data_IF_241888732902
#
_entry.id   IF_241888732902
#
_cell.length_a   1.000
_cell.length_b   1.000
_cell.length_c   1.000
_cell.angle_alpha   90.00
_cell.angle_beta   90.00
_cell.angle_gamma   90.00
#
_symmetry.space_group_name_H-M   'P 1'
#
loop_
_entity.id
_entity.type
_entity.pdbx_description
1 polymer ?
#
# COMPACT_ATOMS: atom_id res chain seq x y z
N UNK A 1 -37.98 -22.34 9.37
CA UNK A 1 -35.78 -22.78 9.11
C UNK A 1 -35.13 -21.72 9.07
N UNK A 2 -35.74 -20.71 8.70
CA UNK A 2 -34.43 -20.27 8.39
C UNK A 2 -33.78 -19.36 9.84
N UNK A 3 -34.49 -19.08 11.00
CA UNK A 3 -33.81 -18.66 12.06
C UNK A 3 -32.71 -19.05 12.54
N UNK A 4 -32.63 -20.18 12.46
CA UNK A 4 -31.70 -20.99 13.13
C UNK A 4 -30.57 -21.02 12.53
N UNK A 5 -30.20 -20.33 11.53
CA UNK A 5 -28.69 -20.42 10.53
C UNK A 5 -28.02 -19.54 11.27
N UNK A 6 -28.66 -18.32 11.32
CA UNK A 6 -27.86 -17.14 11.80
C UNK A 6 -27.15 -17.39 13.38
N UNK A 7 -27.33 -18.03 14.40
CA UNK A 7 -27.13 -18.76 15.45
C UNK A 7 -25.99 -19.38 15.49
N UNK A 8 -26.03 -20.59 14.25
CA UNK A 8 -24.50 -20.95 14.10
C UNK A 8 -23.82 -20.33 13.32
N UNK A 9 -23.84 -19.61 12.68
CA UNK A 9 -22.93 -18.64 11.84
C UNK A 9 -22.50 -17.79 12.76
N UNK A 10 -22.54 -16.69 14.10
CA UNK A 10 -22.74 -15.74 15.05
C UNK A 10 -21.84 -17.24 15.85
N UNK A 11 -22.01 -18.09 16.56
CA UNK A 11 -21.40 -18.96 16.84
C UNK A 11 -19.77 -19.67 16.33
N UNK A 12 -19.79 -19.93 14.84
CA UNK A 12 -18.93 -19.92 14.25
C UNK A 12 -18.09 -18.80 14.20
N UNK A 13 -18.29 -17.28 14.49
CA UNK A 13 -17.58 -16.44 14.61
C UNK A 13 -17.10 -15.75 16.09
N UNK A 14 -17.57 -16.72 16.72
CA UNK A 14 -17.21 -16.25 18.47
C UNK A 14 -14.96 -16.29 18.11
N UNK A 15 -14.67 -17.64 18.09
CA UNK A 15 -13.70 -17.90 18.27
C UNK A 15 -12.73 -16.71 17.55
N UNK A 16 -12.98 -16.17 16.07
CA UNK A 16 -12.12 -15.68 15.10
C UNK A 16 -12.64 -13.99 16.03
N UNK A 17 -13.46 -13.62 16.61
CA UNK A 17 -13.58 -12.26 16.87
C UNK A 17 -13.05 -12.08 18.62
N UNK A 18 -12.91 -13.12 19.64
CA UNK A 18 -12.18 -13.37 20.25
C UNK A 18 -10.88 -13.20 20.18
N UNK A 19 -10.42 -13.74 19.58
CA UNK A 19 -8.91 -13.93 18.26
C UNK A 19 -8.56 -12.25 18.50
N UNK A 20 -9.16 -11.66 17.57
CA UNK A 20 -9.17 -10.33 17.14
C UNK A 20 -9.49 -9.32 18.29
N UNK A 21 -10.47 -9.49 19.50
CA UNK A 21 -10.36 -8.93 20.31
C UNK A 21 -8.73 -8.80 21.70
N UNK A 22 -8.34 -10.81 21.32
CA UNK A 22 -8.09 -10.53 22.99
C UNK A 22 -6.12 -10.42 22.10
N UNK A 23 -5.97 -10.54 20.81
CA UNK A 23 -4.36 -10.41 20.76
C UNK A 23 -4.66 -8.84 19.70
N UNK A 24 -5.33 -8.61 19.19
CA UNK A 24 -5.30 -6.81 18.54
C UNK A 24 -6.23 -5.66 19.25
N UNK A 25 -6.96 -5.90 19.32
CA UNK A 25 -7.39 -4.57 20.38
C UNK A 25 -6.90 -4.38 21.49
N UNK A 26 -6.72 -5.47 22.72
CA UNK A 26 -6.24 -5.44 24.08
C UNK A 26 -4.81 -5.04 24.08
N UNK A 27 -3.88 -5.39 22.85
CA UNK A 27 -2.36 -4.70 22.94
C UNK A 27 -2.75 -3.36 22.94
N UNK A 28 -3.21 -2.91 21.42
CA UNK A 28 -3.56 -1.49 21.19
C UNK A 28 -4.16 -0.78 22.17
N UNK A 29 -5.26 -0.57 22.76
CA UNK A 29 -5.71 -0.23 24.16
C UNK A 29 -4.68 -0.01 25.34
N UNK A 30 -4.35 -1.11 25.33
CA UNK A 30 -2.88 -1.08 26.59
C UNK A 30 -1.68 0.08 25.70
N UNK A 31 -1.39 -0.35 24.80
CA UNK A 31 -0.83 0.94 24.22
C UNK A 31 -1.21 2.51 24.03
N UNK A 32 -2.20 2.56 23.96
CA UNK A 32 -3.03 4.03 23.81
C UNK A 32 -2.80 4.37 25.02
N UNK A 33 -3.29 3.49 26.24
CA UNK A 33 -2.75 3.65 28.02
C UNK A 33 -2.13 3.77 28.38
N UNK A 34 -0.85 3.34 27.90
CA UNK A 34 0.53 3.59 28.60
C UNK A 34 1.09 5.13 27.62
N UNK A 35 0.76 5.24 26.60
CA UNK A 35 1.35 6.46 26.16
C UNK A 35 0.82 7.62 26.97
N UNK A 36 0.01 7.84 27.40
CA UNK A 36 -0.55 8.71 28.57
C UNK A 36 -0.13 8.43 30.02
N UNK A 37 0.90 7.34 30.27
CA UNK A 37 1.82 7.15 31.48
C UNK A 37 2.69 7.66 31.55
N UNK A 38 3.37 8.52 32.86
CA UNK A 38 4.70 8.86 33.00
C UNK A 38 5.58 7.55 33.74
N UNK A 39 6.66 7.03 33.95
CA UNK A 39 6.77 5.75 34.36
C UNK A 39 7.21 6.43 36.18
N UNK A 40 7.38 7.52 36.58
CA UNK A 40 7.15 7.61 38.16
C UNK A 40 5.90 8.56 38.13
N UNK A 41 4.97 8.95 37.55
CA UNK A 41 3.57 9.58 37.97
C UNK A 41 2.16 8.62 37.67
N UNK A 42 1.55 8.70 38.65
CA UNK A 42 0.68 7.60 38.85
C UNK A 42 -0.90 8.28 38.07
N UNK A 43 0.05 9.56 37.39
CA UNK A 43 -1.37 10.12 36.27
C UNK A 43 -1.28 10.40 35.13
N UNK A 44 -2.21 10.88 34.40
CA UNK A 44 -2.65 10.91 33.27
C UNK A 44 -1.86 12.15 32.48
N UNK A 45 -0.72 11.94 31.72
CA UNK A 45 0.11 13.25 31.01
C UNK A 45 0.01 13.36 29.58
N UNK A 46 0.04 14.17 29.48
CA UNK A 46 0.99 14.55 27.62
C UNK A 46 1.84 14.93 27.62
N UNK A 47 2.62 14.44 28.89
CA UNK A 47 4.12 14.84 29.11
C UNK A 47 5.14 14.36 27.94
N UNK A 48 4.67 12.98 27.56
CA UNK A 48 5.65 12.32 26.65
C UNK A 48 5.43 12.90 25.36
N UNK A 49 4.05 13.06 24.74
CA UNK A 49 3.89 13.84 23.52
C UNK A 49 4.50 14.95 23.34
N UNK A 50 4.62 16.02 24.23
CA UNK A 50 5.06 17.18 24.29
C UNK A 50 6.85 16.94 23.86
N UNK A 51 6.90 16.08 24.99
CA UNK A 51 8.83 15.81 24.72
C UNK A 51 9.22 15.03 23.24
N UNK A 52 8.13 14.08 22.65
CA UNK A 52 8.57 13.44 21.33
C UNK A 52 8.49 14.56 20.53
N UNK A 53 7.79 15.72 20.81
CA UNK A 53 7.42 16.38 19.69
C UNK A 53 8.19 17.66 19.42
N UNK A 54 8.76 18.12 20.84
CA UNK A 54 10.13 19.00 20.95
C UNK A 54 11.35 18.44 21.03
N UNK A 55 11.30 17.08 21.32
CA UNK A 55 12.72 16.93 20.67
C UNK A 55 13.15 16.54 19.48
N UNK A 56 14.16 17.19 19.12
CA UNK A 56 15.04 17.20 17.54
C UNK A 56 15.25 15.17 16.58
N UNK A 57 15.33 14.68 17.96
CA UNK A 57 15.78 13.40 17.79
C UNK A 57 14.17 12.50 17.58
N UNK A 58 13.32 12.85 18.17
CA UNK A 58 12.59 11.65 17.32
C UNK A 58 11.77 12.54 16.35
N UNK A 59 11.72 13.95 16.11
CA UNK A 59 10.83 14.64 15.13
C UNK A 59 11.73 13.99 13.73
N UNK A 60 13.51 14.41 13.94
CA UNK A 60 13.93 14.14 13.05
C UNK A 60 13.45 12.39 12.53
N UNK A 61 13.12 11.29 12.99
CA UNK A 61 12.85 9.88 13.21
C UNK A 61 11.53 10.03 12.70
N UNK A 62 10.34 10.70 12.60
CA UNK A 62 9.56 11.32 12.03
C UNK A 62 9.67 11.18 10.72
N UNK A 63 10.27 12.66 10.49
CA UNK A 63 10.38 12.82 9.23
C UNK A 63 11.02 12.16 8.37
N UNK A 64 12.15 11.73 8.52
CA UNK A 64 12.79 10.37 7.56
C UNK A 64 11.91 9.27 7.88
N UNK A 65 11.09 8.68 8.64
CA UNK A 65 9.95 7.67 8.07
C UNK A 65 9.10 8.35 6.91
N UNK A 66 8.95 9.29 7.22
CA UNK A 66 7.40 9.94 6.11
C UNK A 66 8.21 9.98 4.57
N UNK A 67 9.72 10.87 4.82
CA UNK A 67 10.46 10.86 3.25
C UNK A 67 10.44 9.57 2.63
N UNK A 68 10.51 8.25 3.45
CA UNK A 68 11.53 7.44 2.68
C UNK A 68 9.83 6.82 2.42
N UNK A 69 9.04 6.68 2.92
CA UNK A 69 8.03 5.68 2.82
C UNK A 69 7.19 6.60 1.77
N UNK A 70 7.35 7.87 1.74
CA UNK A 70 7.05 8.84 0.63
C UNK A 70 7.35 8.30 -0.71
N UNK A 71 8.71 8.32 -0.83
CA UNK A 71 9.56 8.59 -1.94
C UNK A 71 9.72 6.76 -2.54
N UNK A 72 9.65 5.77 -1.28
CA UNK A 72 9.59 4.16 -1.84
C UNK A 72 8.41 4.24 -2.99
N UNK A 73 7.00 4.51 -2.33
CA UNK A 73 5.39 4.09 -2.63
C UNK A 73 5.32 5.12 -3.61
N UNK A 74 5.84 5.96 -4.20
CA UNK A 74 5.63 6.91 -5.42
C UNK A 74 6.40 6.48 -6.28
N UNK A 75 7.95 6.15 -6.59
CA UNK A 75 8.82 5.23 -7.25
C UNK A 75 8.10 3.42 -6.91
N UNK A 76 7.85 2.94 -6.38
CA UNK A 76 7.01 1.60 -6.64
C UNK A 76 5.40 1.73 -7.35
N UNK A 77 4.83 3.21 -7.33
CA UNK A 77 3.52 3.17 -8.01
C UNK A 77 4.00 3.25 -9.26
N UNK A 78 5.14 4.41 -10.15
CA UNK A 78 4.90 4.74 -10.86
C UNK A 78 5.79 3.82 -12.07
N UNK A 79 6.80 2.74 -11.25
CA UNK A 79 7.34 1.61 -11.82
C UNK A 79 6.08 -0.05 -12.09
N UNK A 80 5.31 0.08 -11.02
CA UNK A 80 4.30 -0.58 -11.08
C UNK A 80 3.34 -0.73 -12.09
N UNK A 81 3.05 0.93 -12.27
CA UNK A 81 1.86 1.22 -13.27
C UNK A 81 2.60 0.67 -14.55
N UNK A 82 3.54 1.09 -14.85
CA UNK A 82 4.61 0.58 -16.19
C UNK A 82 4.34 -0.55 -16.18
N UNK A 83 4.83 -1.49 -15.50
CA UNK A 83 4.75 -2.68 -15.51
C UNK A 83 3.57 -3.73 -15.46
N UNK A 84 2.07 -3.17 -14.79
CA UNK A 84 1.02 -3.36 -15.02
C UNK A 84 0.51 -3.24 -16.33
N UNK A 85 0.69 -1.66 -17.26
CA UNK A 85 0.62 -1.88 -18.33
C UNK A 85 0.82 -2.60 -19.41
N UNK A 86 2.76 -3.01 -19.38
CA UNK A 86 2.86 -3.78 -19.84
C UNK A 86 3.11 -4.86 -19.96
N UNK A 87 2.43 -5.20 -19.13
CA UNK A 87 1.68 -7.39 -18.50
C UNK A 87 0.43 -7.15 -18.90
N UNK A 88 -0.62 -6.09 -19.41
CA UNK A 88 -1.65 -6.41 -20.34
C UNK A 88 -1.77 -6.46 -21.91
N UNK A 89 0.27 -6.53 -22.32
CA UNK A 89 0.55 -6.36 -23.65
C UNK A 89 1.04 -8.13 -23.98
N UNK A 90 0.95 -8.89 -22.88
CA UNK A 90 1.54 -10.40 -22.78
C UNK A 90 0.60 -11.45 -23.04
N UNK A 91 1.10 -12.57 -23.58
CA UNK A 91 0.57 -13.64 -23.62
C UNK A 91 -0.65 -14.18 -22.51
N UNK A 92 -1.18 -14.67 -21.55
CA UNK A 92 -2.11 -15.06 -20.82
C UNK A 92 -0.80 -15.76 -19.97
N UNK A 93 -0.04 -17.09 -20.74
CA UNK A 93 0.74 -17.68 -19.87
C UNK A 93 2.05 -17.07 -19.34
N UNK A 94 2.25 -16.01 -20.08
CA UNK A 94 3.21 -15.01 -19.36
C UNK A 94 3.19 -14.14 -18.22
N UNK A 95 1.89 -13.76 -18.70
CA UNK A 95 1.05 -12.37 -18.03
C UNK A 95 0.89 -13.77 -16.39
N UNK A 96 0.35 -14.57 -16.15
CA UNK A 96 -0.18 -15.70 -14.98
C UNK A 96 1.06 -15.49 -14.23
N UNK A 97 2.55 -15.86 -15.09
CA UNK A 97 3.97 -16.24 -14.67
C UNK A 97 4.33 -15.25 -13.57
N UNK A 98 4.20 -14.08 -14.32
CA UNK A 98 4.61 -12.57 -13.85
C UNK A 98 3.88 -12.54 -12.71
N UNK A 99 2.86 -12.30 -12.81
CA UNK A 99 1.77 -11.90 -11.56
C UNK A 99 2.08 -13.13 -10.30
N UNK A 100 2.25 -14.54 -10.55
CA UNK A 100 2.99 -15.46 -9.83
C UNK A 100 4.48 -15.35 -9.17
N UNK A 101 5.23 -14.88 -9.73
CA UNK A 101 6.82 -14.27 -8.96
C UNK A 101 6.34 -13.07 -8.50
N UNK A 102 5.37 -11.85 -8.59
CA UNK A 102 4.93 -11.30 -7.99
C UNK A 102 4.32 -11.27 -6.80
N UNK A 103 3.97 -11.89 -6.96
CA UNK A 103 2.83 -12.04 -5.72
C UNK A 103 4.20 -12.55 -4.50
N UNK A 104 4.80 -14.10 -5.17
CA UNK A 104 6.15 -14.72 -3.93
C UNK A 104 7.00 -13.66 -3.84
N UNK A 105 7.46 -12.62 -4.85
CA UNK A 105 8.24 -11.34 -4.38
C UNK A 105 7.61 -10.61 -3.38
N UNK A 106 6.19 -9.93 -3.45
CA UNK A 106 6.13 -8.98 -2.48
C UNK A 106 5.67 -9.41 -1.48
N UNK A 107 5.81 -10.61 -0.66
CA UNK A 107 5.92 -11.34 0.58
C UNK A 107 7.31 -11.75 0.82
N UNK A 108 8.50 -11.40 -0.27
CA UNK A 108 9.85 -11.85 0.54
C UNK A 108 10.17 -10.41 0.94
N UNK A 109 10.09 -10.55 2.37
CA UNK A 109 9.98 -8.80 3.20
C UNK A 109 10.71 -9.81 4.27
N UNK A 110 10.94 -8.48 5.15
CA UNK A 110 11.36 -8.18 6.46
C UNK A 110 12.70 -8.69 6.75
N UNK A 111 13.10 -9.36 7.41
CA UNK A 111 14.82 -9.75 7.82
C UNK A 111 15.62 -10.43 6.90
N UNK A 112 14.89 -11.42 5.62
CA UNK A 112 15.60 -12.38 4.61
C UNK A 112 15.93 -11.66 3.68
N UNK A 113 14.88 -10.06 3.63
CA UNK A 113 15.32 -9.63 2.59
C UNK A 113 16.58 -8.84 2.31
N UNK A 114 16.30 -8.15 3.40
CA UNK A 114 17.66 -7.20 4.56
C UNK A 114 18.85 -7.94 3.96
N UNK A 115 19.42 -9.31 4.69
CA UNK A 115 20.25 -10.17 4.44
C UNK A 115 20.49 -10.21 2.86
N UNK A 116 19.58 -10.48 2.07
CA UNK A 116 19.44 -10.58 0.52
C UNK A 116 20.81 -9.58 0.07
N UNK A 117 19.63 -8.58 -0.01
CA UNK A 117 20.56 -7.00 -0.38
C UNK A 117 22.10 -7.02 0.66
N UNK A 118 22.61 -7.26 1.96
CA UNK A 118 23.93 -6.90 2.13
C UNK A 118 24.77 -7.97 1.63
N UNK A 119 24.09 -9.33 1.35
CA UNK A 119 25.02 -9.76 0.73
C UNK A 119 25.34 -9.71 -0.86
N UNK A 120 24.58 -8.95 -1.39
CA UNK A 120 24.85 -8.85 -3.00
C UNK A 120 25.37 -7.04 -3.07
N UNK A 121 24.86 -6.25 -2.00
CA UNK A 121 25.35 -5.09 -2.10
C UNK A 121 26.08 -4.52 -1.30
N UNK A 122 26.25 -5.03 -0.15
CA UNK A 122 27.09 -4.38 1.14
C UNK A 122 28.59 -4.04 0.22
N UNK A 123 29.38 -3.80 1.98
CA UNK A 123 30.29 -2.69 1.37
C UNK A 123 31.52 -4.03 1.08
N UNK A 124 31.02 -5.33 1.39
CA UNK A 124 32.01 -6.19 0.86
C UNK A 124 31.05 -7.30 0.35
N UNK A 125 29.88 -6.87 -0.49
CA UNK A 125 29.13 -7.74 -1.32
C UNK A 125 29.11 -8.01 -2.82
N UNK A 126 28.52 -9.38 -3.48
CA UNK A 126 29.08 -10.05 -4.51
C UNK A 126 28.85 -9.11 -5.05
N UNK A 127 28.07 -8.14 -5.63
CA UNK A 127 28.13 -7.02 -6.79
C UNK A 127 29.06 -6.00 -6.56
N UNK A 128 29.20 -5.69 -5.14
CA UNK A 128 30.31 -4.51 -4.83
C UNK A 128 31.53 -4.87 -5.23
N UNK A 129 32.17 -6.07 -4.94
CA UNK A 129 33.07 -6.42 -5.04
C UNK A 129 33.68 -6.85 -7.09
N UNK A 130 32.88 -7.33 -7.71
CA UNK A 130 32.80 -7.58 -9.13
C UNK A 130 33.03 -6.38 -10.00
N UNK A 131 32.22 -5.31 -9.59
CA UNK A 131 32.84 -4.31 -10.26
C UNK A 131 33.47 -3.11 -9.61
N UNK A 132 33.71 -3.40 -8.69
CA UNK A 132 35.19 -2.98 -8.30
C UNK A 132 36.43 -3.99 -8.91
N UNK A 133 36.13 -5.12 -8.83
CA UNK A 133 37.30 -6.07 -10.08
C UNK A 133 37.35 -5.35 -11.22
N UNK A 134 36.51 -5.07 -11.89
CA UNK A 134 36.00 -4.44 -13.01
C UNK A 134 36.37 -3.47 -13.59
N UNK A 135 36.92 -2.83 -13.04
CA UNK A 135 37.11 -1.24 -12.58
C UNK A 135 35.55 -0.29 -12.74
N UNK A 136 35.10 -0.75 -12.77
CA UNK A 136 33.65 -0.05 -12.83
C UNK A 136 33.26 0.66 -11.35
N UNK A 137 33.21 1.93 -11.15
CA UNK A 137 32.84 2.48 -9.82
C UNK A 137 31.74 3.15 -9.74
N UNK A 138 30.79 1.82 -10.16
CA UNK A 138 28.87 2.28 -10.33
C UNK A 138 28.87 2.07 -8.78
N UNK A 139 29.45 1.80 -8.00
CA UNK A 139 29.04 2.20 -6.39
C UNK A 139 29.65 2.53 -5.35
N UNK A 140 30.80 3.32 -6.52
CA UNK A 140 31.59 4.64 -5.14
C UNK A 140 31.36 5.45 -4.14
N UNK A 141 29.93 5.84 -5.14
CA UNK A 141 29.03 6.94 -4.20
C UNK A 141 27.86 5.99 -3.11
N UNK A 142 28.04 4.79 -3.81
CA UNK A 142 26.36 4.18 -2.84
C UNK A 142 26.42 3.37 -1.57
N UNK A 143 25.80 4.31 -0.53
CA UNK A 143 26.02 2.99 0.60
C UNK A 143 24.57 2.39 0.75
N UNK A 144 24.86 1.36 0.83
CA UNK A 144 23.38 0.65 1.28
C UNK A 144 22.74 0.67 2.58
N UNK A 145 23.63 1.05 3.82
CA UNK A 145 23.51 1.37 5.12
C UNK A 145 22.79 2.88 4.85
N UNK A 146 22.44 3.45 3.83
CA UNK A 146 21.87 5.42 3.88
C UNK A 146 20.98 5.00 3.68
N UNK A 147 20.18 6.55 3.61
CA UNK A 147 18.57 6.42 2.98
C UNK A 147 18.20 5.88 1.36
N UNK A 148 19.74 6.08 0.98
CA UNK A 148 19.03 5.47 -0.37
C UNK A 148 19.36 4.31 -0.84
N UNK A 149 19.82 3.56 0.24
CA UNK A 149 19.95 2.18 0.06
C UNK A 149 18.59 1.44 0.50
N UNK A 150 18.22 2.23 2.15
CA UNK A 150 17.40 1.77 2.92
C UNK A 150 16.04 2.02 1.64
N UNK A 151 16.01 3.01 0.97
CA UNK A 151 14.63 3.72 -0.24
C UNK A 151 15.13 2.12 -1.25
N UNK A 152 15.93 2.36 -1.34
CA UNK A 152 16.30 1.17 -3.03
C UNK A 152 15.31 -0.01 -2.44
N UNK A 153 15.76 -0.75 -1.11
CA UNK A 153 15.08 -1.92 -1.06
C UNK A 153 13.53 -1.73 -0.76
N UNK A 154 12.63 -0.66 0.09
CA UNK A 154 11.41 -0.13 -0.27
C UNK A 154 10.95 -0.22 -1.57
N UNK A 155 11.63 -0.10 -2.51
CA UNK A 155 11.08 0.03 -3.91
C UNK A 155 11.01 -1.28 -4.20
N UNK A 156 12.08 -2.19 -4.02
CA UNK A 156 11.74 -4.03 -4.09
C UNK A 156 10.50 -4.27 -3.91
N UNK A 157 10.57 -4.70 -2.36
CA UNK A 157 8.89 -4.59 -2.37
C UNK A 157 7.84 -4.08 -2.72
N UNK A 158 8.28 -3.23 -2.84
CA UNK A 158 7.04 -2.10 -3.03
C UNK A 158 6.37 -2.16 -4.84
N UNK A 159 7.47 -2.60 -5.75
CA UNK A 159 6.70 -2.84 -7.15
C UNK A 159 6.09 -4.10 -7.30
N UNK A 160 6.42 -5.45 -7.19
CA UNK A 160 5.71 -6.15 -7.31
C UNK A 160 4.08 -6.16 -6.61
N UNK A 161 3.90 -5.69 -5.29
CA UNK A 161 3.01 -5.13 -4.36
C UNK A 161 2.03 -4.60 -5.25
N UNK A 162 2.55 -3.06 -5.83
CA UNK A 162 1.95 -2.29 -6.79
C UNK A 162 1.36 -2.72 -8.03
N UNK A 163 2.07 -3.71 -8.50
CA UNK A 163 1.77 -4.67 -9.27
C UNK A 163 0.47 -5.45 -9.23
N UNK A 164 0.50 -5.88 -8.56
CA UNK A 164 -0.78 -7.07 -8.06
C UNK A 164 -1.65 -6.52 -7.79
N UNK A 165 -2.03 -5.02 -6.88
CA UNK A 165 -2.97 -3.88 -7.08
C UNK A 165 -3.56 -3.67 -7.82
N UNK A 166 -2.54 -2.89 -8.84
CA UNK A 166 -3.13 -2.00 -10.09
C UNK A 166 -2.98 -2.99 -11.29
N UNK A 167 -2.62 -3.72 -11.86
CA UNK A 167 -3.07 -4.34 -12.30
C UNK A 167 -4.14 -4.52 -12.70
N UNK A 168 -5.30 -5.22 -12.25
CA UNK A 168 -6.44 -5.56 -11.90
C UNK A 168 -7.65 -4.79 -13.01
N UNK A 169 -6.87 -3.25 -12.27
CA UNK A 169 -8.11 -1.77 -13.07
C UNK A 169 -7.68 -1.88 -14.30
N UNK A 170 -6.64 -2.05 -14.93
CA UNK A 170 -6.38 -2.01 -16.31
C UNK A 170 -7.72 -2.21 -16.95
N UNK A 171 -8.54 -3.58 -16.79
CA UNK A 171 -9.56 -4.44 -16.87
C UNK A 171 -10.07 -3.13 -17.40
N UNK A 172 -10.95 -2.37 -16.40
CA UNK A 172 -11.73 -1.36 -16.27
C UNK A 172 -11.50 -0.64 -17.64
N UNK A 173 -10.41 -0.42 -18.76
CA UNK A 173 -10.01 0.23 -20.04
C UNK A 173 -10.53 -0.55 -21.19
N UNK A 174 -11.96 -0.21 -21.18
CA UNK A 174 -12.21 -1.17 -22.36
C UNK A 174 -11.33 -1.00 -24.16
N UNK A 175 -10.82 -1.55 -24.89
CA UNK A 175 -10.74 -1.53 -25.73
C UNK A 175 -11.58 -0.68 -26.90
N UNK A 176 -12.36 -0.43 -26.79
CA UNK A 176 -13.84 0.49 -27.81
C UNK A 176 -13.40 1.35 -27.46
N UNK A 177 -13.08 2.27 -26.25
CA UNK A 177 -12.89 3.43 -25.59
C UNK A 177 -11.14 4.05 -26.62
N UNK A 178 -10.31 3.10 -27.02
CA UNK A 178 -9.66 4.04 -27.62
C UNK A 178 -9.71 3.31 -29.04
N UNK A 179 -10.27 2.54 -29.22
CA UNK A 179 -11.08 2.62 -30.74
C UNK A 179 -12.02 3.68 -31.21
N UNK A 180 -12.65 4.14 -30.25
CA UNK A 180 -13.98 5.48 -30.52
C UNK A 180 -12.32 6.97 -30.80
N UNK A 181 -11.57 6.97 -29.44
CA UNK A 181 -10.63 8.12 -29.18
C UNK A 181 -10.09 8.19 -30.81
N UNK A 182 -9.65 6.86 -30.95
CA UNK A 182 -8.94 6.92 -32.02
C UNK A 182 -10.00 7.65 -33.71
N UNK A 183 -11.11 7.05 -33.57
CA UNK A 183 -11.64 7.41 -34.75
C UNK A 183 -12.29 8.98 -34.62
N UNK A 184 -11.79 9.64 -33.34
CA UNK A 184 -12.15 11.02 -33.02
C UNK A 184 -10.89 12.05 -33.36
N UNK A 185 -9.66 11.39 -33.79
CA UNK A 185 -8.17 11.77 -34.11
C UNK A 185 -7.07 11.71 -32.98
N UNK A 186 -8.01 11.34 -31.62
CA UNK A 186 -6.72 11.15 -30.69
C UNK A 186 -5.59 10.66 -30.87
N UNK A 187 -4.70 11.11 -30.67
CA UNK A 187 -3.50 10.35 -29.93
C UNK A 187 -3.42 9.42 -28.74
N UNK A 188 -2.79 8.53 -28.98
CA UNK A 188 -2.08 7.62 -27.48
C UNK A 188 -1.97 8.32 -26.20
N UNK A 189 -0.99 9.26 -26.64
CA UNK A 189 -1.10 10.43 -25.30
C UNK A 189 -2.33 11.13 -24.79
N UNK A 190 -2.81 11.44 -25.78
CA UNK A 190 -4.43 12.29 -25.61
C UNK A 190 -5.25 11.07 -24.87
N UNK A 191 -5.53 10.08 -25.11
CA UNK A 191 -6.36 9.23 -24.99
C UNK A 191 -5.86 8.76 -23.38
N UNK A 192 -4.50 8.48 -22.71
CA UNK A 192 -4.28 8.05 -21.60
C UNK A 192 -4.04 9.55 -20.63
N UNK A 193 -3.76 10.64 -21.31
CA UNK A 193 -4.15 11.50 -20.26
C UNK A 193 -5.32 12.30 -20.02
N UNK A 194 -6.77 11.86 -21.23
CA UNK A 194 -8.07 12.22 -20.90
C UNK A 194 -8.59 10.80 -20.10
N UNK A 195 -8.73 10.09 -20.57
CA UNK A 195 -9.42 8.71 -20.61
C UNK A 195 -8.30 7.88 -19.30
N UNK A 196 -7.62 6.75 -19.81
CA UNK A 196 -7.10 6.54 -19.05
C UNK A 196 -5.68 6.62 -18.06
N UNK A 197 -5.59 7.81 -17.52
CA UNK A 197 -4.96 8.10 -16.40
C UNK A 197 -6.29 8.40 -15.41
N UNK A 198 -7.16 9.15 -15.97
CA UNK A 198 -8.16 9.47 -14.91
C UNK A 198 -9.11 8.34 -14.47
N UNK A 199 -9.56 7.07 -15.17
CA UNK A 199 -9.93 5.67 -15.27
C UNK A 199 -9.22 5.21 -13.80
N UNK A 200 -7.63 5.47 -14.28
CA UNK A 200 -6.71 4.45 -13.02
C UNK A 200 -7.05 5.10 -12.05
N UNK A 201 -7.21 6.63 -11.94
CA UNK A 201 -6.76 7.34 -11.08
C UNK A 201 -7.09 6.76 -9.53
N UNK A 202 -8.14 6.29 -9.02
CA UNK A 202 -9.00 5.68 -7.92
C UNK A 202 -8.11 4.56 -7.55
N UNK A 203 -7.30 3.79 -8.68
CA UNK A 203 -6.44 2.55 -8.00
C UNK A 203 -5.52 3.29 -7.86
N UNK A 204 -4.74 4.32 -8.28
CA UNK A 204 -3.52 4.61 -8.13
C UNK A 204 -3.32 5.53 -7.04
N UNK A 205 -3.97 6.28 -6.61
CA UNK A 205 -4.53 6.56 -5.05
C UNK A 205 -4.43 5.20 -3.87
N UNK A 206 -5.69 4.57 -4.26
CA UNK A 206 -5.71 3.20 -3.56
C UNK A 206 -4.38 2.40 -2.84
N UNK A 207 -3.76 2.25 -4.07
CA UNK A 207 -2.48 1.54 -3.68
C UNK A 207 -1.82 2.46 -3.27
N UNK A 208 -1.75 3.46 -3.22
CA UNK A 208 -0.63 4.91 -2.84
C UNK A 208 -0.80 4.44 -1.35
N UNK A 209 -1.84 4.48 -1.08
CA UNK A 209 -2.51 4.32 0.91
C UNK A 209 -2.23 3.01 1.62
N UNK A 210 -1.61 1.76 0.40
CA UNK A 210 -1.32 0.68 1.08
C UNK A 210 -0.11 0.49 1.00
N UNK A 211 0.47 1.08 -0.11
CA UNK A 211 2.23 0.98 -0.35
C UNK A 211 2.90 2.14 1.00
N UNK A 212 1.99 2.66 0.95
CA UNK A 212 2.82 4.53 2.34
C UNK A 212 2.66 3.30 3.81
N UNK A 213 1.45 2.81 4.16
CA UNK A 213 1.10 2.27 5.19
C UNK A 213 2.26 0.58 5.60
N UNK A 214 2.27 0.53 4.32
CA UNK A 214 3.18 -0.65 4.52
C UNK A 214 4.55 -0.17 4.60
N UNK A 215 5.42 0.64 4.09
CA UNK A 215 6.42 1.00 4.33
C UNK A 215 6.50 1.78 5.38
N UNK A 216 5.61 2.51 5.96
CA UNK A 216 5.81 2.86 7.55
C UNK A 216 5.85 1.73 8.39
N UNK A 217 5.15 0.70 8.33
CA UNK A 217 5.33 -0.45 9.17
C UNK A 217 6.39 -1.46 9.34
N UNK A 218 7.14 -1.10 8.01
CA UNK A 218 8.72 -1.79 7.53
C UNK A 218 9.65 -2.05 8.65
N UNK A 219 9.28 -2.54 9.87
CA UNK A 219 10.21 -2.39 10.75
C UNK A 219 11.79 -3.41 10.59
N UNK A 220 10.85 -4.44 10.15
CA UNK A 220 11.93 -6.01 10.39
C UNK A 220 13.45 -5.39 8.98
N UNK A 221 12.62 -5.02 8.13
CA UNK A 221 13.77 -5.11 7.05
C UNK A 221 14.53 -3.80 7.10
N UNK A 222 14.03 -2.60 7.94
CA UNK A 222 14.64 -1.29 8.13
C UNK A 222 15.83 -1.77 9.73
N UNK A 223 15.42 -1.98 10.35
CA UNK A 223 15.97 -2.88 11.80
C UNK A 223 17.01 -3.39 10.92
N UNK A 224 16.75 -4.67 10.58
CA UNK A 224 18.06 -5.48 10.04
C UNK A 224 19.20 -4.92 8.97
N UNK A 225 18.58 -4.34 8.21
CA UNK A 225 19.85 -3.75 7.21
C UNK A 225 20.58 -2.54 7.52
N UNK A 226 19.77 -1.18 8.72
CA UNK A 226 20.32 -0.21 9.36
C UNK A 226 20.53 -0.21 10.41
N UNK A 227 19.57 -1.10 10.96
CA UNK A 227 19.72 -1.18 12.54
C UNK A 227 19.43 0.10 13.58
N UNK A 228 20.33 0.47 14.70
CA UNK A 228 20.06 1.47 14.77
C UNK A 228 20.84 3.30 14.30
N UNK A 229 21.95 3.07 13.15
CA UNK A 229 22.24 4.24 12.28
C UNK A 229 21.40 5.04 11.61
N UNK A 230 20.06 4.85 11.38
CA UNK A 230 19.59 5.22 10.61
C UNK A 230 18.22 5.82 11.44
N UNK A 231 17.88 7.04 11.81
CA UNK A 231 16.93 7.14 12.82
C UNK A 231 15.59 6.85 12.03
N UNK A 232 14.34 6.28 11.98
CA UNK A 232 13.60 5.87 11.20
C UNK A 232 12.62 5.26 13.01
N UNK A 233 11.15 6.05 12.84
CA UNK A 233 10.17 5.96 13.66
C UNK A 233 9.85 4.72 14.33
N UNK A 234 9.85 3.67 13.63
CA UNK A 234 9.52 2.22 13.51
C UNK A 234 10.86 1.67 14.24
N UNK A 235 11.69 1.73 14.15
CA UNK A 235 12.87 1.40 14.67
C UNK A 235 13.43 1.64 16.17
N UNK A 236 12.85 3.40 16.13
CA UNK A 236 12.68 3.72 17.52
C UNK A 236 12.27 3.32 18.44
N UNK A 237 10.74 2.49 18.27
CA UNK A 237 9.66 2.21 18.78
C UNK A 237 10.42 1.17 19.45
N UNK A 238 10.86 0.24 18.68
CA UNK A 238 11.45 -1.21 19.05
C UNK A 238 12.42 -1.17 19.81
N UNK A 239 13.49 -0.56 19.69
CA UNK A 239 14.77 -0.04 20.74
C UNK A 239 14.03 0.47 22.16
N UNK A 240 12.96 1.32 22.45
CA UNK A 240 12.45 1.84 23.33
C UNK A 240 11.48 0.63 23.69
N UNK A 241 11.22 -0.16 23.39
CA UNK A 241 9.98 -1.26 23.64
C UNK A 241 11.10 -2.48 24.59
N UNK A 242 11.98 -3.24 23.47
CA UNK A 242 12.71 -4.29 23.56
C UNK A 242 14.17 -4.28 23.72
N UNK A 243 14.36 -2.69 23.85
CA UNK A 243 15.65 -2.14 24.25
C UNK A 243 16.56 -2.95 25.46
N UNK A 244 17.85 -3.72 25.35
CA UNK A 244 18.59 -4.13 26.38
C UNK A 244 19.18 -3.24 27.12
N UNK A 245 19.48 -2.00 26.82
CA UNK A 245 19.81 -0.68 27.98
C UNK A 245 19.14 -0.20 28.58
N UNK A 246 18.20 0.50 28.10
CA UNK A 246 17.32 1.25 28.84
C UNK A 246 15.88 1.54 27.69
N UNK A 247 14.79 0.42 28.32
CA UNK A 247 13.50 0.57 27.78
C UNK A 247 12.97 1.28 28.74
N UNK A 248 12.01 1.81 27.92
CA UNK A 248 11.03 3.67 28.07
C UNK A 248 9.60 2.87 26.81
N UNK A 249 9.35 2.13 27.61
CA UNK A 249 7.52 1.90 27.42
C UNK A 249 6.56 2.50 27.10
N UNK A 250 6.55 3.75 27.68
CA UNK A 250 5.78 4.68 27.81
C UNK A 250 5.96 5.42 26.23
N UNK A 251 7.38 5.76 26.74
CA UNK A 251 7.50 6.71 25.23
C UNK A 251 7.27 6.16 24.19
N UNK A 252 8.07 4.73 24.37
CA UNK A 252 7.69 3.79 23.26
C UNK A 252 6.43 3.44 22.55
N UNK A 253 5.44 3.39 23.41
CA UNK A 253 3.73 3.30 23.01
C UNK A 253 3.44 4.88 22.52
N UNK A 254 4.07 5.97 22.89
CA UNK A 254 3.92 7.45 22.49
C UNK A 254 3.66 7.40 21.19
N UNK A 255 5.36 6.93 20.92
CA UNK A 255 5.90 7.02 19.21
C UNK A 255 4.85 5.74 18.28
N UNK A 256 4.61 4.99 18.80
CA UNK A 256 3.84 4.59 17.80
C UNK A 256 2.13 4.94 18.15
N UNK A 257 2.10 5.37 18.74
CA UNK A 257 0.16 6.39 18.58
C UNK A 257 0.99 7.27 17.72
N UNK A 258 2.03 8.31 17.36
CA UNK A 258 2.27 9.34 16.48
C UNK A 258 2.02 8.32 15.37
N UNK A 259 3.13 7.24 15.37
CA UNK A 259 2.73 6.60 14.15
C UNK A 259 2.03 5.75 13.40
N UNK A 260 0.89 5.64 14.29
CA UNK A 260 -0.50 5.07 13.96
C UNK A 260 -1.56 6.32 13.53
N UNK A 261 -1.41 7.39 14.29
CA UNK A 261 -1.96 8.79 13.64
C UNK A 261 -1.28 9.41 12.61
N UNK A 262 -0.44 9.37 12.34
CA UNK A 262 0.48 9.81 11.19
C UNK A 262 -0.05 9.00 9.57
N UNK A 263 0.19 7.38 10.03
CA UNK A 263 -0.26 6.67 8.83
C UNK A 263 -2.05 6.73 8.84
N UNK A 264 -3.17 7.10 9.81
CA UNK A 264 -4.19 7.00 9.63
C UNK A 264 -4.34 8.27 9.23
N UNK A 265 -3.77 9.49 9.44
CA UNK A 265 -3.91 10.49 8.43
C UNK A 265 -3.63 10.65 7.12
N UNK A 266 -2.47 9.95 6.93
CA UNK A 266 -2.06 9.75 5.51
C UNK A 266 -3.11 9.24 4.39
N UNK A 267 -3.52 7.66 5.10
CA UNK A 267 -4.60 7.08 4.84
C UNK A 267 -6.09 7.57 4.29
N UNK A 268 -6.28 8.62 5.53
CA UNK A 268 -7.70 9.11 5.00
C UNK A 268 -7.40 10.38 4.66
N UNK A 269 -6.53 10.91 4.09
CA UNK A 269 -6.08 11.68 3.00
C UNK A 269 -6.16 11.20 1.57
N UNK A 270 -5.08 10.22 1.89
CA UNK A 270 -5.65 8.91 0.51
C UNK A 270 -7.15 8.74 -0.27
N UNK A 271 -8.06 8.47 1.08
CA UNK A 271 -9.17 8.02 1.31
C UNK A 271 -9.91 9.52 0.35
N UNK A 272 -10.28 10.12 1.18
CA UNK A 272 -10.34 11.76 0.32
C UNK A 272 -10.19 11.78 -1.05
N UNK A 273 -8.87 11.05 -1.92
CA UNK A 273 -8.75 11.60 -2.82
C UNK A 273 -8.89 10.24 -3.91
N UNK A 274 -8.98 9.00 -3.43
CA UNK A 274 -9.77 8.61 -4.44
C UNK A 274 -11.16 8.41 -4.35
N UNK A 275 -11.83 9.11 -2.98
CA UNK A 275 -13.46 9.51 -3.32
C UNK A 275 -13.52 10.18 -4.41
N UNK A 276 -12.48 11.67 -4.51
CA UNK A 276 -12.63 12.60 -5.29
C UNK A 276 -12.19 12.33 -7.07
N UNK A 277 -11.10 11.54 -7.06
CA UNK A 277 -10.89 10.74 -8.41
C UNK A 277 -11.92 9.57 -8.97
N UNK A 278 -12.48 9.25 -8.12
CA UNK A 278 -14.09 8.32 -8.18
C UNK A 278 -15.23 9.17 -8.70
N UNK A 279 -15.54 10.33 -8.22
CA UNK A 279 -16.55 11.15 -8.79
C UNK A 279 -16.13 11.57 -10.39
N UNK A 280 -15.26 11.05 -10.82
CA UNK A 280 -14.74 11.88 -12.59
C UNK A 280 -15.25 10.34 -13.31
N UNK A 281 -14.90 9.46 -12.44
CA UNK A 281 -15.17 7.83 -13.58
C UNK A 281 -16.44 7.03 -13.35
N UNK A 282 -17.28 7.88 -11.95
CA UNK A 282 -18.55 7.58 -11.74
C UNK A 282 -19.79 8.91 -12.47
N UNK A 283 -19.57 9.43 -13.20
CA UNK A 283 -20.23 10.28 -14.19
C UNK A 283 -20.27 9.25 -15.69
N UNK A 284 -20.94 8.43 -15.81
CA UNK A 284 -21.97 8.00 -17.10
C UNK A 284 -23.22 7.77 -16.96
N UNK A 285 -24.12 8.73 -17.68
CA UNK A 285 -25.14 8.52 -18.03
C UNK A 285 -25.97 7.57 -17.30
N UNK A 286 -26.77 7.63 -16.18
CA UNK A 286 -27.51 7.30 -15.31
C UNK A 286 -28.69 7.96 -16.29
N UNK A 287 -29.08 7.81 -17.56
CA UNK A 287 -30.35 8.13 -17.93
C UNK A 287 -30.99 6.53 -17.95
N UNK A 288 -32.31 6.53 -17.38
CA UNK A 288 -33.19 5.84 -17.18
C UNK A 288 -33.70 5.33 -18.63
N UNK A 289 -33.05 3.90 -18.56
CA UNK A 289 -32.92 2.98 -20.20
C UNK A 289 -34.49 3.29 -20.10
N UNK A 290 -35.28 3.66 -20.97
CA UNK A 290 -36.77 3.69 -21.54
C UNK A 290 -37.04 2.68 -21.19
N UNK A 291 -38.57 1.97 -20.03
CA UNK A 291 -38.62 0.94 -19.46
C UNK A 291 -39.33 0.12 -20.59
N UNK A 292 -38.74 -0.85 -21.21
CA UNK A 292 -39.08 -2.33 -22.10
C UNK A 292 -41.06 -1.95 -22.33
N UNK A 293 -41.21 -1.30 -22.29
CA UNK A 293 -42.85 -1.47 -22.29
C UNK A 293 -43.37 -0.97 -24.19
N UNK A 294 -42.54 -0.29 -24.77
CA UNK A 294 -42.46 -0.06 -25.84
C UNK A 294 -42.68 -1.03 -27.33
N UNK A 295 -42.35 -1.85 -26.90
CA UNK A 295 -41.90 -3.35 -27.62
C UNK A 295 -43.22 -4.16 -28.03
N UNK A 296 -44.28 -3.85 -26.76
CA UNK A 296 -45.08 -4.62 -26.89
C UNK A 296 -46.31 -3.87 -27.40
N UNK A 297 -46.47 -2.72 -28.29
CA UNK A 297 -47.23 -2.12 -28.49
C UNK A 297 -46.72 -1.82 -30.32
N UNK A 298 -46.15 -2.65 -30.70
CA UNK A 298 -46.55 -2.90 -32.32
C UNK A 298 -46.48 -4.19 -32.72
N UNK A 299 -46.69 -5.32 -31.86
CA UNK A 299 -46.73 -6.48 -32.59
C UNK A 299 -48.40 -5.96 -32.62
N UNK A 300 -48.89 -6.50 -34.00
CA UNK A 300 -50.00 -6.62 -34.13
C UNK A 300 -50.90 -7.99 -33.94
N UNK A 301 -52.05 -7.99 -33.67
CA UNK A 301 -53.23 -9.12 -33.68
C UNK A 301 -53.24 -9.80 -34.56
N UNK A 302 -52.69 -10.65 -34.94
CA UNK A 302 -52.14 -11.78 -36.15
C UNK A 302 -52.39 -13.43 -35.23
N UNK A 303 -53.27 -13.51 -34.98
CA UNK A 303 -53.54 -15.24 -34.19
C UNK A 303 -55.14 -14.96 -34.14
N UNK A 304 -55.82 -14.23 -35.01
CA UNK A 304 -57.32 -14.28 -34.71
C UNK A 304 -58.18 -14.80 -36.56
N UNK A 305 -57.07 -15.11 -36.92
CA UNK A 305 -56.93 -15.74 -38.59
C UNK A 305 -57.17 -16.84 -39.32
N UNK A 306 -56.86 -18.12 -38.21
CA UNK A 306 -56.37 -19.41 -38.92
C UNK A 306 -56.94 -20.43 -37.74
N UNK A 307 -58.46 -20.58 -37.77
CA UNK A 307 -59.59 -20.51 -37.49
C UNK A 307 -60.81 -21.16 -37.26
N UNK A 308 -61.14 -21.38 -38.92
CA UNK A 308 -62.23 -21.42 -39.88
C UNK A 308 -61.64 -22.93 -41.00
#
# INVERSE_FOLDING_TARGET
MKQNRRGGVILALIPFVLMVLAFQLVPVLSMISNSFHNGDSQGITFGNYVHALQSAYYMQAIKNSLFISIASSVAGIIIGLVCAYCITRFTPAVRDRVLMVSNMTSNFAGVPLAFAYIILLGNNGIFTLLFKDWGWDVFAGFNLYSWTGLALVYVYFQVPLSLLLLYPSFYGIREQWREAAALLGAGRWQFWKTIGLPMLAPAIFGTLGILFANAMGAYATAYALVGGNYNLLAVRIGSLVAGNVVTQPEMGSTLAVLLALTTLLAVYLNHVMVRRAGRFVARPADKPQPKANVVRRFLPRAREELGQ
#
